data_IF_601490536466
#
_entry.id   IF_601490536466
#
_cell.length_a   1.000
_cell.length_b   1.000
_cell.length_c   1.000
_cell.angle_alpha   90.00
_cell.angle_beta   90.00
_cell.angle_gamma   90.00
#
_symmetry.space_group_name_H-M   'P 1'
#
loop_
_entity.id
_entity.type
_entity.pdbx_description
1 polymer ?
#
# COMPACT_ATOMS: atom_id res chain seq x y z
N UNK A 1 7.81 -4.20 -4.23
CA UNK A 1 8.24 -5.30 -4.00
C UNK A 1 9.66 -5.33 -2.92
N UNK A 2 10.22 -5.89 -2.08
CA UNK A 2 11.11 -5.95 -1.09
C UNK A 2 11.82 -7.20 -0.55
N UNK A 3 12.81 -7.12 -0.75
CA UNK A 3 13.45 -8.72 -0.42
C UNK A 3 13.89 -8.62 1.38
N UNK A 4 13.97 -8.97 2.00
CA UNK A 4 14.34 -9.38 3.22
C UNK A 4 15.38 -10.89 3.20
N UNK A 5 16.85 -10.46 2.75
CA UNK A 5 17.41 -11.78 2.94
C UNK A 5 17.72 -11.98 4.26
N UNK A 6 18.05 -11.27 5.13
CA UNK A 6 18.10 -12.21 6.59
C UNK A 6 17.33 -12.88 7.12
N UNK A 7 15.91 -12.72 7.09
CA UNK A 7 14.80 -13.53 7.59
C UNK A 7 14.33 -14.35 6.04
N UNK A 8 15.05 -14.32 4.90
CA UNK A 8 13.88 -14.97 4.08
C UNK A 8 12.89 -15.28 3.44
N UNK A 9 12.85 -13.84 3.44
CA UNK A 9 11.79 -13.07 3.02
C UNK A 9 11.74 -12.06 1.75
N UNK A 10 10.00 -12.33 1.31
CA UNK A 10 9.60 -11.43 0.28
C UNK A 10 8.32 -10.75 0.53
N UNK A 11 8.42 -8.93 0.45
CA UNK A 11 7.18 -8.23 0.87
C UNK A 11 6.71 -7.92 -0.49
N UNK A 12 5.30 -7.90 -0.57
CA UNK A 12 4.69 -7.33 -1.33
C UNK A 12 3.59 -6.24 -0.82
N UNK A 13 3.71 -5.36 -1.39
CA UNK A 13 2.88 -4.39 -0.96
C UNK A 13 1.12 -4.19 -1.82
N UNK A 14 0.27 -3.89 -1.14
CA UNK A 14 -1.05 -4.31 -1.82
C UNK A 14 -1.72 -3.65 -1.67
N UNK A 15 -1.63 -2.38 -3.15
CA UNK A 15 -2.00 -0.65 -2.64
C UNK A 15 -4.26 -0.99 -2.61
N UNK A 16 -4.81 -2.08 -3.53
CA UNK A 16 -5.97 -2.28 -3.69
C UNK A 16 -6.78 -3.32 -2.61
N UNK A 17 -6.22 -3.57 -1.82
CA UNK A 17 -7.30 -3.72 -0.34
C UNK A 17 -6.03 -2.97 1.14
N UNK A 18 -5.21 -2.49 0.84
CA UNK A 18 -4.33 -1.64 1.61
C UNK A 18 -3.55 -2.74 2.61
N UNK A 19 -3.07 -3.84 2.07
CA UNK A 19 -2.43 -4.75 2.83
C UNK A 19 -0.94 -5.03 2.46
N UNK A 20 -0.05 -5.18 3.35
CA UNK A 20 1.32 -6.15 2.97
C UNK A 20 1.44 -7.73 3.23
N UNK A 21 1.70 -8.55 2.17
CA UNK A 21 2.34 -9.99 1.99
C UNK A 21 3.30 -10.62 2.10
N UNK A 22 3.57 -11.45 2.88
CA UNK A 22 4.98 -11.85 3.00
C UNK A 22 4.94 -13.24 2.73
N UNK A 23 6.33 -13.43 1.76
CA UNK A 23 5.72 -15.03 1.49
C UNK A 23 7.44 -15.59 1.40
N UNK A 24 7.95 -16.74 1.85
CA UNK A 24 8.97 -17.45 1.98
C UNK A 24 10.02 -16.82 0.82
N UNK A 25 10.97 -16.59 0.60
CA UNK A 25 12.07 -16.30 -0.45
C UNK A 25 12.29 -17.38 -1.95
N UNK A 26 11.68 -18.30 -1.68
CA UNK A 26 11.66 -19.82 -2.06
C UNK A 26 10.72 -19.61 -2.93
N UNK A 27 9.61 -19.51 -2.28
CA UNK A 27 7.83 -19.14 -3.23
C UNK A 27 7.88 -19.57 -4.17
N UNK A 28 6.90 -20.77 -4.80
CA UNK A 28 6.68 -20.62 -6.36
C UNK A 28 5.18 -20.97 -6.30
N UNK A 29 4.54 -20.57 -7.08
CA UNK A 29 3.27 -20.32 -8.04
C UNK A 29 2.37 -20.03 -7.22
N UNK A 30 1.34 -20.07 -6.47
CA UNK A 30 0.36 -20.02 -5.62
C UNK A 30 0.66 -20.06 -4.66
N UNK A 31 1.44 -19.70 -3.80
CA UNK A 31 2.14 -20.00 -2.34
C UNK A 31 1.50 -18.79 -1.23
N UNK A 32 0.31 -19.51 -0.48
CA UNK A 32 0.24 -18.40 0.93
C UNK A 32 0.92 -17.54 1.40
N UNK A 33 0.75 -16.52 2.14
CA UNK A 33 1.31 -15.95 2.50
C UNK A 33 1.86 -16.18 4.55
N UNK A 34 2.82 -16.19 4.83
CA UNK A 34 3.35 -16.39 6.02
C UNK A 34 2.95 -15.31 7.02
N UNK A 35 2.77 -14.08 6.56
CA UNK A 35 2.43 -12.86 7.11
C UNK A 35 1.55 -12.02 6.13
N UNK A 36 0.86 -11.70 7.24
CA UNK A 36 -0.22 -10.42 6.31
C UNK A 36 -0.38 -9.09 7.25
N UNK A 37 -0.23 -8.30 7.03
CA UNK A 37 -0.26 -6.82 8.10
C UNK A 37 -1.38 -6.15 7.06
N UNK A 38 -2.45 -5.54 7.36
CA UNK A 38 -3.13 -4.67 6.82
C UNK A 38 -3.55 -3.47 8.24
N UNK A 39 -3.99 -2.71 7.19
CA UNK A 39 -4.35 -0.92 7.87
C UNK A 39 -5.65 -1.26 8.28
N UNK A 40 -6.59 -1.68 8.03
CA UNK A 40 -7.85 -2.17 8.54
C UNK A 40 -8.85 -3.40 9.12
N UNK A 41 -9.72 -3.80 9.23
CA UNK A 41 -10.01 -5.01 9.21
C UNK A 41 -10.30 -5.63 8.02
N UNK A 42 -10.63 -6.91 7.77
CA UNK A 42 -11.18 -7.81 7.35
C UNK A 42 -12.65 -7.40 6.30
N UNK A 43 -12.19 -6.91 5.16
CA UNK A 43 -13.77 -6.23 4.92
C UNK A 43 -13.75 -4.95 4.48
N UNK A 44 -13.26 -3.87 5.84
CA UNK A 44 -13.52 -3.00 5.81
C UNK A 44 -12.91 -1.93 4.09
N UNK A 45 -13.98 -1.63 3.52
CA UNK A 45 -13.76 -0.75 2.40
C UNK A 45 -13.58 0.43 2.47
N UNK A 46 -12.28 0.91 2.21
CA UNK A 46 -11.66 2.20 2.78
C UNK A 46 -12.67 3.28 2.03
N UNK A 47 -13.20 4.08 2.59
CA UNK A 47 -13.98 5.24 2.18
C UNK A 47 -14.08 6.31 0.84
N UNK A 48 -13.14 5.75 -0.53
CA UNK A 48 -12.09 6.44 -1.12
C UNK A 48 -12.31 8.32 -1.13
N UNK A 49 -12.20 8.25 -0.37
CA UNK A 49 -12.70 9.88 -0.01
C UNK A 49 -10.99 10.04 0.16
N UNK A 50 -10.58 11.20 -0.33
CA UNK A 50 -8.91 11.29 -0.33
C UNK A 50 -7.87 10.82 -1.53
N UNK A 51 -8.84 10.49 -2.81
CA UNK A 51 -7.42 11.26 -4.04
C UNK A 51 -8.17 12.08 -4.47
N UNK A 52 -7.22 13.14 -3.89
CA UNK A 52 -6.76 14.29 -4.48
C UNK A 52 -6.43 13.92 -6.08
N UNK A 53 -6.90 14.13 -6.93
CA UNK A 53 -6.71 13.58 -8.43
C UNK A 53 -6.00 14.97 -9.14
N UNK A 54 -5.98 16.09 -8.35
CA UNK A 54 -5.44 17.36 -8.77
C UNK A 54 -4.75 18.24 -7.70
N UNK A 55 -3.87 18.63 -7.17
CA UNK A 55 -2.94 19.66 -6.42
C UNK A 55 -2.76 20.78 -7.52
N UNK A 56 -3.11 21.68 -7.36
CA UNK A 56 -2.85 23.15 -7.59
C UNK A 56 -1.64 23.72 -7.25
N UNK A 57 -0.36 24.78 -7.58
CA UNK A 57 0.18 25.43 -6.91
C UNK A 57 0.14 26.60 -7.27
N UNK A 58 -0.48 27.71 -6.09
CA UNK A 58 -0.63 29.30 -6.50
C UNK A 58 0.40 29.81 -6.13
N UNK A 59 0.91 30.42 -7.29
CA UNK A 59 2.52 30.92 -7.34
C UNK A 59 2.42 32.46 -6.97
N UNK A 60 1.08 33.31 -6.61
CA UNK A 60 0.81 34.47 -6.05
C UNK A 60 0.96 34.62 -4.40
N UNK A 61 0.46 33.22 -4.31
CA UNK A 61 -0.13 33.15 -2.20
C UNK A 61 1.20 31.85 -1.69
N UNK A 62 2.02 31.49 -2.42
CA UNK A 62 2.90 30.25 -2.20
C UNK A 62 2.13 28.93 -1.64
N UNK A 63 1.10 28.47 -1.98
CA UNK A 63 0.32 27.68 -1.60
C UNK A 63 0.06 26.72 -2.50
N UNK A 64 -0.69 25.16 -1.95
CA UNK A 64 -1.06 24.07 -2.52
C UNK A 64 -2.41 23.88 -1.93
N UNK A 65 -3.12 23.82 -3.35
CA UNK A 65 -4.72 23.97 -2.98
C UNK A 65 -4.87 22.22 -3.68
N UNK A 66 -6.26 21.91 -2.40
CA UNK A 66 -6.68 20.64 -2.50
C UNK A 66 -7.78 20.67 -2.39
N UNK A 67 -8.52 20.46 -3.37
CA UNK A 67 -10.45 20.38 -3.74
C UNK A 67 -10.74 19.26 -2.53
N UNK A 68 -12.03 19.31 -2.24
CA UNK A 68 -13.06 18.62 -1.57
C UNK A 68 -13.93 18.62 -2.16
#
# INVERSE_FOLDING_TARGET
>A
MFVDTKNKEVWVANFGNSTATCYPINANGDAAPIRTIRSAPAGYQGLKFGKVEAVAYDSKRDQLLVPN
#
